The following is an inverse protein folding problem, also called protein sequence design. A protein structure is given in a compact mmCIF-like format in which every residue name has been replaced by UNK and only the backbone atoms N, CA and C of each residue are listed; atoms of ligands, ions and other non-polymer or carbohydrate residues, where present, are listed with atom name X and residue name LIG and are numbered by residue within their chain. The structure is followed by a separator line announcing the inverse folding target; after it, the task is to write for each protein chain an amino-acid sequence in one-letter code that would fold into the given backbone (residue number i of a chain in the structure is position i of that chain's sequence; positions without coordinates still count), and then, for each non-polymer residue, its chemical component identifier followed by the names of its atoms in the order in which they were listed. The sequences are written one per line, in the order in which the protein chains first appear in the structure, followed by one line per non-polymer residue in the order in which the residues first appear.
data_IF_437511050137
#
_entry.id   IF_437511050137
#
_cell.length_a   1.000
_cell.length_b   1.000
_cell.length_c   1.000
_cell.angle_alpha   90.00
_cell.angle_beta   90.00
_cell.angle_gamma   90.00
#
_symmetry.space_group_name_H-M   'P 1'
#
loop_
_entity.id
_entity.type
_entity.pdbx_description
1 polymer ?
#
# COMPACT_ATOMS: atom_id res chain seq x y z
N UNK A 1 8.23 24.76 28.82
CA UNK A 1 7.41 25.69 27.83
C UNK A 1 8.22 25.98 26.53
N UNK A 2 8.71 25.19 25.52
CA UNK A 2 9.25 25.62 24.24
C UNK A 2 8.70 26.22 23.20
N UNK A 3 9.39 27.65 23.77
CA UNK A 3 8.62 28.59 22.81
C UNK A 3 9.40 28.01 20.92
N UNK A 4 8.50 27.71 19.69
CA UNK A 4 9.11 28.05 18.43
C UNK A 4 9.06 29.21 17.85
N UNK A 5 10.19 29.56 17.10
CA UNK A 5 10.29 30.82 16.35
C UNK A 5 10.18 31.03 15.30
N UNK A 6 9.55 31.83 14.39
CA UNK A 6 9.38 31.66 13.10
C UNK A 6 10.06 32.90 12.35
N UNK A 7 11.17 32.32 11.70
CA UNK A 7 11.69 33.57 10.85
C UNK A 7 10.69 33.76 9.10
N UNK A 8 10.53 34.79 8.80
CA UNK A 8 9.49 34.85 7.56
C UNK A 8 10.46 35.45 6.71
N UNK A 9 9.79 34.55 5.62
CA UNK A 9 10.37 35.53 4.27
C UNK A 9 9.98 37.04 3.65
N UNK A 10 10.31 37.07 2.29
CA UNK A 10 10.02 38.63 2.17
C UNK A 10 8.29 38.91 1.75
N UNK A 11 7.80 37.68 1.46
CA UNK A 11 6.48 37.51 1.53
C UNK A 11 5.83 37.46 2.82
N UNK A 12 6.46 37.51 4.08
CA UNK A 12 5.80 37.57 5.14
C UNK A 12 5.35 35.90 5.84
N UNK A 13 5.80 34.81 4.30
CA UNK A 13 5.27 33.54 4.80
C UNK A 13 6.62 33.02 5.76
N UNK A 14 6.27 31.66 6.54
CA UNK A 14 7.51 31.68 7.60
C UNK A 14 8.23 30.20 6.80
N UNK A 15 9.75 30.59 6.36
CA UNK A 15 10.29 30.02 6.05
C UNK A 15 11.44 28.90 6.56
N UNK A 16 11.51 29.60 7.93
CA UNK A 16 12.38 28.77 8.54
C UNK A 16 11.70 28.25 10.26
N UNK A 17 12.22 27.58 10.94
CA UNK A 17 11.63 27.33 12.16
C UNK A 17 13.27 26.93 13.00
N UNK A 18 12.70 27.72 13.82
CA UNK A 18 13.82 27.56 15.34
C UNK A 18 12.92 27.29 16.68
N UNK A 19 13.45 25.93 16.66
CA UNK A 19 13.29 24.74 17.69
C UNK A 19 13.91 24.59 18.93
N UNK A 20 14.38 24.30 20.22
CA UNK A 20 15.10 23.56 20.62
C UNK A 20 15.45 21.97 20.32
N UNK A 21 16.77 21.82 20.46
CA UNK A 21 17.29 20.87 20.24
C UNK A 21 16.27 19.11 20.42
N UNK A 22 16.45 18.95 21.56
CA UNK A 22 15.34 17.97 22.16
C UNK A 22 14.32 17.83 20.87
N UNK A 23 13.48 18.84 20.56
CA UNK A 23 12.23 18.86 20.25
C UNK A 23 12.20 18.62 18.39
N UNK A 24 13.99 19.07 17.85
CA UNK A 24 13.96 18.60 16.47
C UNK A 24 14.62 16.99 16.67
N UNK A 25 15.38 16.86 17.92
CA UNK A 25 15.47 15.07 17.56
C UNK A 25 14.34 14.28 18.06
N UNK A 26 13.58 14.46 18.64
CA UNK A 26 12.05 14.02 18.70
C UNK A 26 11.42 13.88 17.17
N UNK A 27 11.58 14.98 16.56
CA UNK A 27 10.77 15.06 15.19
C UNK A 27 11.94 13.91 14.06
N UNK A 28 13.11 13.88 14.17
CA UNK A 28 13.89 13.16 13.63
C UNK A 28 13.91 11.99 13.92
N UNK A 29 13.74 11.59 15.90
CA UNK A 29 13.43 10.14 15.86
C UNK A 29 12.20 9.30 15.37
N UNK A 30 11.20 10.30 15.59
CA UNK A 30 9.91 9.62 14.92
C UNK A 30 9.66 10.08 13.47
N UNK A 31 10.77 10.47 12.77
CA UNK A 31 10.63 10.10 11.16
C UNK A 31 9.25 10.96 10.50
N UNK A 32 9.53 12.65 10.42
CA UNK A 32 8.43 13.28 9.34
C UNK A 32 7.13 12.72 9.38
N UNK A 33 6.50 12.43 9.94
CA UNK A 33 4.91 12.94 10.29
C UNK A 33 4.90 14.20 10.22
N UNK A 34 5.02 14.81 8.84
CA UNK A 34 4.67 16.28 8.61
C UNK A 34 3.43 16.23 8.78
N UNK A 35 2.69 17.15 9.45
CA UNK A 35 0.98 17.62 9.79
C UNK A 35 0.64 17.93 8.31
N UNK A 36 0.96 17.82 7.49
CA UNK A 36 0.48 17.79 6.12
C UNK A 36 -0.68 16.69 6.26
N UNK A 37 -2.30 17.53 5.90
CA UNK A 37 -3.11 16.47 6.14
C UNK A 37 -2.91 15.20 5.24
N UNK A 38 -3.44 14.27 6.33
CA UNK A 38 -3.00 12.52 5.60
C UNK A 38 -2.77 12.55 4.52
N UNK A 39 -2.02 12.86 3.51
CA UNK A 39 -1.79 12.70 1.78
C UNK A 39 -2.63 11.27 1.63
N UNK A 40 -3.83 11.05 1.42
CA UNK A 40 -4.36 9.65 1.56
C UNK A 40 -4.08 9.15 -0.23
N UNK A 41 -3.12 8.04 0.21
CA UNK A 41 -2.89 7.92 -1.09
C UNK A 41 -3.90 7.88 -2.31
N UNK A 42 -3.47 8.35 -3.38
CA UNK A 42 -4.24 9.23 -4.17
C UNK A 42 -5.19 8.34 -4.73
N UNK A 43 -5.39 6.99 -4.96
CA UNK A 43 -6.02 5.48 -5.18
C UNK A 43 -6.75 4.96 -3.59
N UNK A 44 -6.86 5.67 -2.81
CA UNK A 44 -7.46 5.58 -1.40
C UNK A 44 -8.91 6.25 -1.31
N UNK A 45 -9.90 6.07 -0.49
CA UNK A 45 -10.79 7.31 -0.30
C UNK A 45 -10.42 7.79 1.33
N UNK A 46 -11.16 8.31 1.59
CA UNK A 46 -11.13 9.58 2.80
C UNK A 46 -11.48 8.09 3.99
N UNK A 47 -12.40 7.38 4.03
CA UNK A 47 -11.85 6.20 4.99
C UNK A 47 -10.76 5.46 4.58
N UNK A 48 -9.88 5.28 4.03
CA UNK A 48 -8.85 4.56 3.49
C UNK A 48 -9.34 3.09 3.65
N UNK A 49 -10.57 2.56 3.39
CA UNK A 49 -11.05 0.99 3.56
C UNK A 49 -11.20 0.86 1.88
N UNK A 50 -10.99 1.41 1.11
CA UNK A 50 -11.58 1.58 -0.58
C UNK A 50 -9.82 1.96 -1.46
N UNK A 51 -9.84 0.85 -1.97
CA UNK A 51 -8.82 0.93 -3.41
C UNK A 51 -9.35 1.44 -4.08
N UNK A 52 -9.03 2.32 -5.25
CA UNK A 52 -9.36 2.70 -6.68
C UNK A 52 -7.93 1.70 -7.37
N UNK A 53 -8.76 0.74 -8.49
CA UNK A 53 -8.06 -0.55 -8.84
C UNK A 53 -8.11 0.47 -10.76
N UNK A 54 -6.88 1.06 -10.55
CA UNK A 54 -6.23 1.82 -11.93
C UNK A 54 -6.89 1.03 -13.41
N UNK A 55 -6.82 -0.21 -13.07
CA UNK A 55 -6.88 -0.67 -14.86
C UNK A 55 -8.19 -1.70 -14.97
N UNK A 56 -9.00 -1.91 -13.56
CA UNK A 56 -9.95 -2.36 -12.88
C UNK A 56 -10.85 -1.86 -13.73
N UNK A 57 -11.18 -1.06 -14.51
CA UNK A 57 -12.34 -0.46 -15.53
C UNK A 57 -13.07 0.76 -14.72
N UNK A 58 -14.18 1.43 -15.07
CA UNK A 58 -15.08 2.25 -14.18
C UNK A 58 -15.26 1.78 -12.60
N UNK A 59 -15.37 2.29 -11.53
CA UNK A 59 -15.47 1.57 -10.78
C UNK A 59 -15.46 0.36 -9.72
N UNK A 60 -13.89 0.10 -10.55
CA UNK A 60 -13.56 -0.62 -9.92
C UNK A 60 -12.51 -0.57 -8.69
N UNK A 61 -13.24 -0.62 -7.61
CA UNK A 61 -12.52 -1.00 -6.07
C UNK A 61 -11.99 -2.53 -5.42
N UNK A 62 -10.98 -2.56 -4.79
CA UNK A 62 -10.64 -3.26 -3.71
C UNK A 62 -10.90 -2.80 -2.49
N UNK A 63 -11.96 -3.16 -1.65
CA UNK A 63 -12.09 -3.15 -0.12
C UNK A 63 -11.18 -3.97 0.61
N UNK A 64 -10.39 -3.02 1.21
CA UNK A 64 -9.35 -3.49 2.12
C UNK A 64 -9.81 -4.28 3.40
N UNK A 65 -11.08 -4.11 4.34
CA UNK A 65 -11.52 -5.44 4.94
C UNK A 65 -12.17 -6.79 4.17
N UNK A 66 -12.02 -6.44 2.91
CA UNK A 66 -12.52 -8.09 2.34
C UNK A 66 -11.63 -8.58 1.70
N UNK A 67 -10.56 -7.69 1.51
CA UNK A 67 -8.97 -8.22 1.35
C UNK A 67 -8.14 -9.22 2.66
N UNK A 68 -9.04 -8.77 3.54
CA UNK A 68 -8.21 -8.97 5.04
C UNK A 68 -8.97 -10.25 5.53
N UNK A 69 -10.43 -10.37 5.20
CA UNK A 69 -11.11 -11.52 6.04
C UNK A 69 -10.65 -12.16 4.90
N UNK A 70 -10.63 -12.08 3.67
CA UNK A 70 -10.05 -13.39 2.74
C UNK A 70 -8.80 -13.98 3.18
N UNK A 71 -7.80 -13.35 3.42
CA UNK A 71 -6.40 -13.39 3.81
C UNK A 71 -6.68 -14.36 5.11
N UNK A 72 -7.55 -13.80 5.94
CA UNK A 72 -7.84 -14.39 7.51
C UNK A 72 -8.19 -15.90 7.54
N UNK A 73 -9.28 -16.23 6.54
CA UNK A 73 -9.83 -17.35 5.99
C UNK A 73 -9.18 -18.70 5.59
N UNK A 74 -8.00 -17.98 4.86
CA UNK A 74 -7.38 -18.61 3.68
C UNK A 74 -5.70 -19.11 4.62
N UNK A 75 -5.53 -18.44 5.79
CA UNK A 75 -4.57 -19.05 6.92
C UNK A 75 -3.30 -17.74 6.41
N UNK A 76 -3.44 -16.99 5.44
CA UNK A 76 -2.38 -15.94 4.90
C UNK A 76 -1.52 -14.70 5.27
N UNK A 77 -0.74 -14.92 5.54
CA UNK A 77 -0.10 -14.12 6.96
C UNK A 77 1.05 -13.20 5.64
N UNK A 78 1.18 -13.38 4.76
CA UNK A 78 2.22 -12.85 3.57
C UNK A 78 2.01 -12.84 2.46
N UNK A 79 1.82 -11.77 1.63
CA UNK A 79 1.51 -12.39 -0.04
C UNK A 79 2.47 -12.02 -1.21
N UNK A 80 2.97 -12.84 -1.74
CA UNK A 80 3.71 -12.30 -2.67
C UNK A 80 3.40 -10.98 -3.84
N UNK A 81 4.36 -10.30 -4.08
CA UNK A 81 3.54 -8.88 -5.33
C UNK A 81 4.13 -9.99 -6.24
N UNK A 82 3.48 -10.46 -7.29
CA UNK A 82 3.66 -11.19 -8.20
C UNK A 82 3.36 -10.33 -9.70
N UNK A 83 3.69 -9.05 -9.59
CA UNK A 83 3.86 -8.27 -11.04
C UNK A 83 3.76 -8.70 -12.23
N UNK A 84 3.34 -9.42 -12.81
CA UNK A 84 3.61 -10.20 -14.33
C UNK A 84 2.19 -9.66 -15.33
N UNK A 85 2.89 -9.28 -16.82
CA UNK A 85 2.26 -8.73 -17.43
C UNK A 85 1.79 -9.80 -18.08
N UNK A 86 0.66 -10.41 -17.81
CA UNK A 86 0.51 -11.96 -18.87
C UNK A 86 -1.51 -12.17 -17.94
N UNK A 87 -2.47 -13.04 -19.11
CA UNK A 87 -3.32 -13.38 -18.31
C UNK A 87 -3.58 -14.25 -17.50
N UNK A 88 -4.99 -14.20 -16.39
CA UNK A 88 -4.82 -14.79 -15.77
C UNK A 88 -4.72 -15.86 -15.46
N UNK A 89 -5.29 -16.69 -16.91
CA UNK A 89 -5.31 -18.35 -17.27
C UNK A 89 -3.58 -18.68 -17.04
N UNK A 90 -2.53 -17.80 -17.22
CA UNK A 90 -1.54 -17.85 -17.82
C UNK A 90 -0.14 -18.07 -16.75
N UNK A 91 -1.30 -18.16 -15.29
CA UNK A 91 -0.86 -17.94 -14.17
C UNK A 91 -0.43 -19.48 -13.53
N UNK A 92 0.69 -19.97 -13.59
CA UNK A 92 0.89 -21.74 -13.16
C UNK A 92 -0.44 -21.80 -11.46
N UNK A 93 -0.38 -22.52 -11.60
CA UNK A 93 -0.95 -22.97 -10.04
C UNK A 93 -1.03 -22.52 -8.74
N UNK A 94 0.61 -22.91 -8.49
CA UNK A 94 1.10 -22.47 -7.40
C UNK A 94 1.13 -20.88 -7.56
N UNK A 95 1.02 -19.93 -8.30
CA UNK A 95 1.15 -18.95 -8.40
C UNK A 95 -0.27 -18.47 -8.20
N UNK A 96 -1.29 -18.84 -8.51
CA UNK A 96 -2.41 -18.29 -7.87
C UNK A 96 -3.18 -17.42 -6.78
N UNK A 97 -2.21 -17.98 -5.76
CA UNK A 97 -2.45 -17.27 -4.39
C UNK A 97 -1.40 -16.22 -3.97
N UNK A 98 -1.20 -15.60 -5.21
CA UNK A 98 -0.64 -14.57 -4.60
C UNK A 98 -0.89 -13.49 -5.45
N UNK A 99 -0.92 -11.70 -4.79
CA UNK A 99 -1.82 -11.04 -4.72
C UNK A 99 -2.43 -10.40 -5.89
N UNK A 100 -1.37 -10.25 -6.79
CA UNK A 100 -2.49 -9.72 -8.23
C UNK A 100 -3.36 -11.07 -8.62
N UNK A 101 -2.98 -12.26 -9.02
CA UNK A 101 -4.07 -13.65 -9.15
C UNK A 101 -5.29 -13.36 -7.90
N UNK A 102 -5.18 -12.75 -6.93
CA UNK A 102 -6.32 -13.48 -5.83
C UNK A 102 -7.18 -12.21 -6.18
N UNK A 103 -6.40 -10.47 -5.92
CA UNK A 103 -7.18 -9.15 -6.52
C UNK A 103 -7.88 -9.33 -8.27
N UNK A 104 -7.24 -10.00 -9.33
CA UNK A 104 -8.14 -10.56 -10.38
C UNK A 104 -9.51 -11.67 -10.14
N UNK A 105 -8.79 -12.39 -9.30
CA UNK A 105 -10.09 -13.53 -9.57
C UNK A 105 -11.07 -13.60 -7.69
N UNK A 106 -11.18 -12.66 -6.94
CA UNK A 106 -11.71 -12.29 -5.88
C UNK A 106 -12.28 -11.09 -5.99
N UNK A 107 -11.88 -10.03 -6.99
CA UNK A 107 -11.80 -8.69 -6.32
C UNK A 107 -12.29 -7.65 -7.59
N UNK A 108 -11.94 -8.39 -8.55
CA UNK A 108 -12.75 -7.86 -10.32
C UNK A 108 -13.29 -8.87 -10.25
N UNK A 109 -15.14 -8.55 -10.84
CA UNK A 109 -16.21 -8.77 -11.35
C UNK A 109 -15.97 -9.58 -12.42
N UNK A 110 -16.90 -9.94 -13.14
CA UNK A 110 -17.39 -10.62 -14.06
C UNK A 110 -16.77 -9.83 -15.60
N UNK A 111 -15.77 -10.09 -15.85
CA UNK A 111 -14.62 -10.57 -17.48
C UNK A 111 -14.17 -9.30 -18.27
N UNK A 112 -14.14 -8.19 -18.09
CA UNK A 112 -13.40 -7.15 -19.01
C UNK A 112 -11.59 -7.05 -18.60
N UNK A 113 -11.38 -6.97 -17.84
CA UNK A 113 -10.30 -6.03 -17.11
C UNK A 113 -9.29 -7.38 -15.73
N UNK A 114 -10.18 -8.49 -15.76
CA UNK A 114 -9.61 -9.59 -15.37
C UNK A 114 -8.06 -9.99 -15.85
N UNK A 115 -7.52 -9.74 -17.21
CA UNK A 115 -6.69 -10.19 -17.59
C UNK A 115 -5.32 -9.12 -17.63
N UNK A 116 -5.77 -7.54 -16.55
CA UNK A 116 -5.02 -6.68 -16.65
C UNK A 116 -4.25 -6.87 -15.44
N UNK A 117 -3.12 -6.07 -15.18
CA UNK A 117 -2.50 -6.31 -13.88
C UNK A 117 -3.14 -5.25 -12.91
N UNK A 118 -3.45 -5.81 -11.67
CA UNK A 118 -4.03 -4.52 -11.06
C UNK A 118 -3.72 -4.28 -9.48
N UNK A 119 -2.61 -5.37 -9.11
CA UNK A 119 -1.79 -5.25 -8.02
C UNK A 119 -0.69 -4.61 -8.85
N UNK A 120 -0.80 -2.76 -8.89
CA UNK A 120 0.53 -2.43 -9.88
C UNK A 120 1.16 -1.40 -8.54
N UNK A 121 2.24 -0.73 -8.66
CA UNK A 121 3.09 -0.21 -7.53
C UNK A 121 2.30 0.58 -6.85
N UNK A 122 1.66 1.44 -7.25
CA UNK A 122 0.77 2.05 -6.92
C UNK A 122 -0.50 1.71 -5.83
N UNK A 123 -1.57 0.78 -6.55
CA UNK A 123 -1.88 -0.10 -5.55
C UNK A 123 -1.35 -1.01 -4.38
N UNK A 124 -0.09 -1.50 -4.11
CA UNK A 124 0.62 -1.98 -3.72
C UNK A 124 1.48 -0.59 -2.04
N UNK A 125 1.50 -0.04 -2.56
CA UNK A 125 1.92 1.52 -2.22
C UNK A 125 0.19 2.15 -1.24
N UNK A 126 -0.84 1.94 -1.93
CA UNK A 126 -2.16 2.11 -1.26
C UNK A 126 -2.27 1.13 -0.09
N UNK A 127 -2.23 -0.22 -0.41
CA UNK A 127 -2.28 -1.03 0.59
C UNK A 127 -1.36 -1.17 2.48
N UNK A 128 -0.10 -0.78 1.63
CA UNK A 128 0.98 -0.30 3.02
C UNK A 128 0.15 1.02 3.54
N UNK A 129 -0.59 1.92 2.58
CA UNK A 129 -0.64 3.40 3.20
C UNK A 129 -2.13 3.23 4.38
N UNK A 130 -2.79 2.04 4.03
CA UNK A 130 -3.74 2.06 5.06
C UNK A 130 -3.31 1.48 6.48
N UNK A 131 -2.02 1.14 6.50
CA UNK A 131 -1.50 0.71 7.75
C UNK A 131 -1.64 -0.78 8.19
N UNK A 132 -2.74 -1.76 7.92
CA UNK A 132 -2.62 -3.31 7.53
C UNK A 132 -1.80 -4.12 7.08
N UNK A 133 -0.94 -3.22 6.40
CA UNK A 133 0.24 -3.97 5.30
C UNK A 133 1.88 -3.36 5.39
N UNK A 134 2.34 -4.33 5.93
CA UNK A 134 3.80 -3.53 5.80
C UNK A 134 4.50 -4.32 4.31
N UNK A 135 5.81 -3.56 3.61
CA UNK A 135 6.79 -4.26 3.01
C UNK A 135 7.51 -5.17 3.26
N UNK A 136 7.83 -6.16 2.69
CA UNK A 136 8.86 -7.57 3.47
C UNK A 136 9.19 -8.21 2.19
N UNK A 137 10.58 -8.75 2.40
CA UNK A 137 11.08 -9.78 1.49
C UNK A 137 10.85 -11.10 2.05
N UNK A 138 10.33 -12.05 1.03
CA UNK A 138 9.97 -13.36 1.86
C UNK A 138 10.08 -13.77 0.67
N UNK A 139 10.91 -15.27 1.51
CA UNK A 139 11.26 -16.91 0.65
C UNK A 139 10.21 -17.50 0.17
N UNK A 140 9.73 -17.70 -0.88
CA UNK A 140 8.32 -18.88 -1.06
C UNK A 140 8.81 -20.05 -1.77
N UNK A 141 9.29 -21.42 -0.86
CA UNK A 141 9.99 -22.82 -1.40
C UNK A 141 8.55 -23.02 -2.26
N UNK A 142 9.55 -23.52 -3.37
CA UNK A 142 8.77 -24.48 -4.46
C UNK A 142 7.67 -23.78 -5.49
N UNK A 143 7.92 -22.28 -4.82
CA UNK A 143 7.37 -21.48 -5.93
C UNK A 143 8.22 -20.22 -6.44
N UNK A 144 9.28 -19.47 -5.70
CA UNK A 144 10.32 -18.98 -6.57
C UNK A 144 11.99 -19.26 -5.72
N UNK A 145 12.72 -18.96 -6.75
CA UNK A 145 13.55 -19.54 -7.08
C UNK A 145 14.82 -18.64 -5.24
N UNK A 146 14.17 -17.46 -5.39
CA UNK A 146 14.69 -16.27 -4.42
C UNK A 146 13.78 -15.82 -3.68
N UNK A 147 14.14 -14.76 -2.82
CA UNK A 147 13.17 -13.89 -2.03
C UNK A 147 12.61 -12.75 -2.73
N UNK A 148 11.24 -12.80 -2.77
CA UNK A 148 10.46 -11.84 -3.76
C UNK A 148 9.98 -10.75 -2.66
N UNK A 149 9.81 -9.23 -3.21
CA UNK A 149 8.79 -9.01 -2.65
C UNK A 149 7.15 -8.88 -1.97
N UNK A 150 6.93 -8.86 -0.83
CA UNK A 150 5.87 -9.57 -0.35
C UNK A 150 4.93 -8.45 0.47
N UNK A 151 4.09 -8.72 0.93
CA UNK A 151 3.15 -7.80 1.93
C UNK A 151 2.91 -8.30 2.79
N UNK A 152 3.24 -8.35 4.13
CA UNK A 152 2.82 -8.94 5.56
C UNK A 152 1.60 -8.28 5.97
N UNK A 153 0.73 -9.08 6.32
CA UNK A 153 -0.15 -8.05 6.97
C UNK A 153 0.01 -8.03 9.02
N UNK A 154 -0.36 -6.60 9.34
CA UNK A 154 -0.09 -6.23 10.23
C UNK A 154 -1.23 -5.90 11.06
N UNK A 155 -1.24 -6.70 11.94
CA UNK A 155 -2.71 -6.74 13.02
C UNK A 155 -2.23 -5.72 14.06
#
# INVERSE_FOLDING_TARGET
MGSVQFIHGDDGEAVFAVLPISMYRALMAGGVRSEASASSHPLLNEDQTMIKLPYGGPNAYLHVPDLLAYLKAHGIKHLAINQRAQTLDKFAKEQLMTLDPIIRREFLGDLRYKNTMQATTEVVDALVATGHFRRIKQRYEGLFIRAVNALEVVE
#
